data_IF_430899764602
#
_entry.id   IF_430899764602
#
_cell.length_a   1.000
_cell.length_b   1.000
_cell.length_c   1.000
_cell.angle_alpha   90.00
_cell.angle_beta   90.00
_cell.angle_gamma   90.00
#
_symmetry.space_group_name_H-M   'P 1'
#
loop_
_entity.id
_entity.type
_entity.pdbx_description
1 polymer ?
#
# COMPACT_ATOMS: atom_id res chain seq x y z
N UNK A 1 -2.72 -1.01 5.79
CA UNK A 1 -2.57 -0.27 4.43
C UNK A 1 -2.99 -1.38 3.31
N UNK A 2 -2.90 -2.29 2.97
CA UNK A 2 -3.93 -3.14 2.35
C UNK A 2 -4.83 -3.45 2.59
N UNK A 3 -5.33 -4.30 3.72
CA UNK A 3 -6.72 -4.12 4.16
C UNK A 3 -7.90 -2.58 4.56
N UNK A 4 -6.93 -1.88 4.26
CA UNK A 4 -7.90 -0.33 4.52
C UNK A 4 -8.04 0.11 2.39
N UNK A 5 -7.15 0.49 2.06
CA UNK A 5 -7.46 -0.12 0.32
C UNK A 5 -8.30 -0.76 -0.36
N UNK A 6 -8.06 -2.20 0.27
CA UNK A 6 -9.61 -3.13 0.17
C UNK A 6 -11.27 -2.78 1.02
N UNK A 7 -10.88 -1.88 2.05
CA UNK A 7 -12.02 -1.81 2.21
C UNK A 7 -12.61 -0.43 1.72
N UNK A 8 -12.14 0.38 1.08
CA UNK A 8 -12.17 2.04 0.23
C UNK A 8 -12.77 0.95 -0.97
N UNK A 9 -12.05 0.18 -1.67
CA UNK A 9 -12.52 -0.60 -2.97
C UNK A 9 -13.94 -1.27 -2.78
N UNK A 10 -14.21 -1.98 -1.25
CA UNK A 10 -15.52 -2.58 -0.83
C UNK A 10 -16.40 -2.02 -0.92
N UNK A 11 -16.47 -0.53 -0.20
CA UNK A 11 -17.01 0.42 -0.29
C UNK A 11 -17.55 1.13 -1.59
N UNK A 12 -17.06 1.23 -2.59
CA UNK A 12 -17.42 1.93 -4.13
C UNK A 12 -18.26 -0.05 -4.24
N UNK A 13 -18.34 -1.07 -3.61
CA UNK A 13 -19.27 -2.32 -4.53
C UNK A 13 -17.94 -2.52 -5.60
N UNK A 14 -16.41 -2.65 -5.44
CA UNK A 14 -15.41 -3.69 -5.93
C UNK A 14 -14.92 -4.70 -5.07
N UNK A 15 -15.19 -5.84 -5.10
CA UNK A 15 -14.54 -7.01 -4.47
C UNK A 15 -13.18 -7.47 -5.44
N UNK A 16 -12.17 -7.36 -5.18
CA UNK A 16 -10.70 -7.48 -5.17
C UNK A 16 -9.91 -7.98 -4.80
N UNK A 17 -9.75 -9.78 -5.36
CA UNK A 17 -9.36 -11.15 -4.28
C UNK A 17 -7.44 -11.16 -4.48
N UNK A 18 -6.62 -10.37 -5.00
CA UNK A 18 -4.67 -10.32 -5.23
C UNK A 18 -4.76 -9.19 -4.38
N UNK A 19 -3.44 -9.11 -3.67
CA UNK A 19 -2.67 -7.88 -3.26
C UNK A 19 -2.40 -7.02 -4.60
N UNK A 20 -1.80 -7.68 -5.42
CA UNK A 20 -1.36 -6.90 -6.47
C UNK A 20 -2.84 -6.22 -7.22
N UNK A 21 -3.98 -7.02 -7.47
CA UNK A 21 -4.96 -6.20 -7.81
C UNK A 21 -5.23 -5.34 -6.76
N UNK A 22 -5.07 -5.33 -5.73
CA UNK A 22 -5.63 -3.80 -4.43
C UNK A 22 -5.15 -2.89 -5.21
N UNK A 23 -3.96 -3.25 -5.45
CA UNK A 23 -2.51 -2.28 -5.36
C UNK A 23 -3.45 -1.55 -6.47
N UNK A 24 -3.58 -1.91 -7.55
CA UNK A 24 -3.49 -1.88 -9.30
C UNK A 24 -5.04 -1.09 -9.12
N UNK A 25 -6.57 -1.37 -8.65
CA UNK A 25 -7.45 -0.72 -8.30
C UNK A 25 -7.46 0.11 -7.59
N UNK A 26 -6.90 0.24 -6.28
CA UNK A 26 -6.68 1.72 -5.73
C UNK A 26 -6.49 2.58 -6.61
N UNK A 27 -5.21 2.58 -7.26
CA UNK A 27 -4.82 3.51 -8.12
C UNK A 27 -5.73 3.85 -9.26
N UNK A 28 -6.16 2.64 -9.77
CA UNK A 28 -7.16 3.32 -10.43
C UNK A 28 -8.29 4.07 -10.10
N UNK A 29 -8.88 3.48 -9.37
CA UNK A 29 -10.41 4.16 -8.74
C UNK A 29 -10.12 5.25 -7.90
N UNK A 30 -9.19 5.65 -6.81
CA UNK A 30 -9.01 6.98 -6.42
C UNK A 30 -7.78 7.50 -6.43
N UNK A 31 -7.11 7.47 -7.14
CA UNK A 31 -5.44 8.16 -7.29
C UNK A 31 -5.48 8.82 -8.77
N UNK A 32 -5.83 8.31 -9.64
CA UNK A 32 -5.75 8.84 -10.86
C UNK A 32 -7.66 9.37 -11.01
N UNK A 33 -8.59 9.26 -10.28
CA UNK A 33 -9.78 9.79 -10.12
C UNK A 33 -9.65 11.01 -9.41
N UNK A 34 -8.26 11.33 -9.05
CA UNK A 34 -8.30 12.91 -7.96
C UNK A 34 -9.13 12.65 -6.63
N UNK A 35 -9.69 11.26 -6.00
CA UNK A 35 -9.97 11.36 -4.80
C UNK A 35 -9.24 10.82 -3.62
N UNK A 36 -7.70 11.32 -3.62
CA UNK A 36 -7.31 10.57 -3.34
C UNK A 36 -6.04 11.21 -3.59
N UNK A 37 -4.95 11.47 -2.97
CA UNK A 37 -3.57 12.54 -3.38
C UNK A 37 -2.83 11.22 -4.08
N UNK A 38 -1.76 11.63 -4.93
CA UNK A 38 -0.79 10.63 -5.72
C UNK A 38 -0.41 10.09 -4.18
N UNK A 39 0.18 11.02 -3.42
CA UNK A 39 1.24 10.21 -2.28
C UNK A 39 0.81 8.85 -1.61
N UNK A 40 -0.77 9.07 -1.57
CA UNK A 40 -1.08 7.36 -1.04
C UNK A 40 -0.91 6.14 -1.36
N UNK A 41 -1.42 6.70 -2.94
CA UNK A 41 -0.72 5.56 -4.00
C UNK A 41 0.87 4.91 -4.19
N UNK A 42 1.41 6.02 -3.67
CA UNK A 42 2.86 5.62 -3.58
C UNK A 42 3.22 4.71 -2.58
N UNK A 43 2.43 5.18 -1.55
CA UNK A 43 2.50 4.61 -0.05
C UNK A 43 2.49 3.16 -0.47
N UNK A 44 1.14 2.86 -0.60
CA UNK A 44 0.75 1.36 -0.86
C UNK A 44 1.63 0.92 -1.96
N UNK A 45 2.07 1.61 -2.93
CA UNK A 45 3.06 0.66 -3.60
C UNK A 45 4.05 0.32 -3.34
N UNK A 46 4.82 0.96 -2.47
CA UNK A 46 6.26 0.85 -2.25
C UNK A 46 5.73 0.09 -0.67
N UNK A 47 4.70 0.02 -0.17
CA UNK A 47 4.75 -0.80 1.19
C UNK A 47 4.52 -2.47 0.71
N UNK A 48 3.85 -2.34 -0.91
CA UNK A 48 3.51 -3.86 -1.24
C UNK A 48 4.79 -4.51 -1.52
N UNK A 49 5.91 -3.62 -2.05
CA UNK A 49 7.44 -4.29 -2.79
C UNK A 49 7.62 -4.48 -1.43
N UNK A 50 7.98 -3.30 -0.77
CA UNK A 50 9.39 -3.89 0.60
C UNK A 50 8.77 -5.01 1.28
N UNK A 51 7.24 -5.50 1.47
CA UNK A 51 6.95 -6.30 1.86
C UNK A 51 7.52 -8.18 1.07
N UNK A 52 7.00 -7.59 0.13
CA UNK A 52 7.85 -8.88 -1.25
C UNK A 52 9.16 -9.46 -0.56
N UNK A 53 9.81 -8.01 -0.50
CA UNK A 53 11.08 -8.31 -0.17
C UNK A 53 11.62 -8.88 0.75
N UNK A 54 11.07 -8.01 2.28
CA UNK A 54 11.01 -8.53 3.33
C UNK A 54 10.86 -10.23 3.30
N UNK A 55 9.96 -10.80 3.01
CA UNK A 55 8.84 -11.80 2.97
C UNK A 55 9.78 -13.07 2.23
N UNK A 56 10.31 -12.93 1.10
CA UNK A 56 10.94 -13.97 0.08
C UNK A 56 11.90 -13.87 -0.72
N UNK A 57 12.37 -12.27 -0.37
CA UNK A 57 13.81 -12.19 -0.65
C UNK A 57 14.89 -12.75 0.30
N UNK A 58 15.82 -13.81 -0.18
CA UNK A 58 16.20 -14.55 0.67
C UNK A 58 17.87 -14.18 0.92
N UNK A 59 17.82 -12.97 -0.64
CA UNK A 59 19.33 -12.34 -0.57
C UNK A 59 19.58 -11.43 0.05
N UNK A 60 18.65 -10.22 0.62
CA UNK A 60 18.56 -8.88 1.06
C UNK A 60 18.17 -8.70 2.18
N UNK A 61 18.58 -9.50 2.99
CA UNK A 61 18.73 -8.97 4.77
C UNK A 61 19.26 -7.82 5.04
N UNK A 62 20.41 -7.51 3.78
CA UNK A 62 21.19 -6.10 4.07
C UNK A 62 20.15 -4.76 3.82
N UNK A 63 18.94 -4.50 3.16
CA UNK A 63 18.59 -3.84 3.10
C UNK A 63 17.59 -2.86 4.16
N UNK A 64 16.52 -3.49 4.35
CA UNK A 64 15.19 -2.94 5.39
C UNK A 64 16.30 -2.69 6.73
N UNK A 65 16.62 -1.61 7.08
CA UNK A 65 17.24 -0.94 8.19
C UNK A 65 16.04 -0.42 9.12
N UNK A 66 16.33 -0.62 10.57
CA UNK A 66 15.10 0.16 11.56
C UNK A 66 14.63 1.82 10.80
N UNK A 67 15.40 2.26 10.43
CA UNK A 67 14.88 3.74 10.03
C UNK A 67 13.67 3.42 8.79
N UNK A 68 13.99 2.86 7.94
CA UNK A 68 13.22 2.48 6.54
C UNK A 68 12.32 1.74 7.21
N UNK A 69 12.13 0.70 8.31
CA UNK A 69 10.63 0.15 9.36
C UNK A 69 9.82 1.25 9.43
N UNK A 70 10.68 2.13 10.49
CA UNK A 70 9.91 3.38 11.28
C UNK A 70 9.23 3.99 9.90
N UNK A 71 10.11 4.49 9.44
CA UNK A 71 9.56 5.01 7.36
C UNK A 71 8.44 4.65 7.40
N UNK A 72 7.97 3.22 7.14
CA UNK A 72 6.72 2.28 6.44
C UNK A 72 5.81 2.62 7.64
N UNK A 73 5.91 2.66 8.53
CA UNK A 73 5.24 2.38 9.75
C UNK A 73 4.35 3.91 10.08
N UNK A 74 5.41 5.05 9.72
CA UNK A 74 4.55 5.82 9.55
C UNK A 74 3.51 6.66 8.37
N UNK A 75 4.21 6.32 7.31
CA UNK A 75 3.31 6.49 6.19
C UNK A 75 2.22 5.34 6.28
N UNK A 76 2.25 4.40 6.96
CA UNK A 76 0.53 3.33 6.92
C UNK A 76 0.04 3.85 8.10
N UNK A 77 0.48 4.69 9.20
CA UNK A 77 0.12 5.65 10.08
C UNK A 77 -0.90 6.75 9.44
N UNK A 78 -0.52 7.22 8.22
CA UNK A 78 -1.07 8.46 7.71
C UNK A 78 -1.73 8.00 6.55
N UNK A 79 -1.76 6.74 6.23
CA UNK A 79 -2.53 5.92 4.98
C UNK A 79 -4.04 5.41 5.45
N UNK A 80 -3.84 5.00 7.01
CA UNK A 80 -4.99 4.61 7.19
C UNK A 80 -6.02 5.79 8.07
N UNK A 81 -5.60 7.23 8.56
CA UNK A 81 -5.87 7.93 8.75
C UNK A 81 -6.98 8.46 7.50
N UNK A 82 -6.47 8.45 6.17
CA UNK A 82 -7.40 8.92 5.32
C UNK A 82 -7.83 7.64 4.36
N UNK A 83 -7.89 6.43 5.06
CA UNK A 83 -8.91 5.74 4.29
C UNK A 83 -10.28 5.69 5.38
#
# INVERSE_FOLDING_TARGET
MFYAASAMLLDIGLKVESHYGVKVKFGEMFVKAEKVDRRFGEMLAHAYDLRQDADYDLGTRAGITRQVAEGEYRKASDFLRMA
#
